data_IF_545741711229
#
_entry.id   IF_545741711229
#
_cell.length_a   1.000
_cell.length_b   1.000
_cell.length_c   1.000
_cell.angle_alpha   90.00
_cell.angle_beta   90.00
_cell.angle_gamma   90.00
#
_symmetry.space_group_name_H-M   'P 1'
#
loop_
_entity.id
_entity.type
_entity.pdbx_description
1 polymer ?
#
# COMPACT_ATOMS: atom_id res chain seq x y z
N UNK A 1 2.62 18.43 -2.87
CA UNK A 1 3.25 17.44 -3.54
C UNK A 1 2.17 16.94 -4.86
N UNK A 2 2.74 16.02 -5.63
CA UNK A 2 2.59 15.54 -6.65
C UNK A 2 2.75 14.24 -7.20
N UNK A 3 2.48 13.44 -7.22
CA UNK A 3 2.52 12.14 -7.74
C UNK A 3 1.55 11.59 -8.97
N UNK A 4 2.38 10.74 -10.19
CA UNK A 4 1.69 10.69 -11.47
C UNK A 4 2.24 8.67 -11.61
N UNK A 5 0.79 8.21 -12.13
CA UNK A 5 1.41 6.93 -12.49
C UNK A 5 1.08 6.44 -13.67
N UNK A 6 1.10 5.76 -14.38
CA UNK A 6 0.90 5.25 -15.81
C UNK A 6 0.41 3.65 -15.82
N UNK A 7 -1.06 3.75 -15.74
CA UNK A 7 -1.63 2.46 -15.89
C UNK A 7 -2.37 2.06 -17.05
N UNK A 8 -1.89 0.68 -17.44
CA UNK A 8 -1.65 0.28 -18.55
C UNK A 8 -2.78 -1.40 -18.45
N UNK A 9 -3.39 -1.73 -19.28
CA UNK A 9 -3.16 -3.04 -19.73
C UNK A 9 -2.18 -3.85 -19.59
N UNK A 10 -2.08 -5.38 -19.81
CA UNK A 10 -0.81 -6.09 -19.72
C UNK A 10 -0.14 -5.93 -21.80
N UNK A 11 -1.62 -5.95 -22.21
CA UNK A 11 -1.63 -6.32 -23.95
C UNK A 11 -0.92 -4.96 -24.16
N UNK A 12 -1.26 -3.62 -23.61
CA UNK A 12 -0.71 -2.55 -23.97
C UNK A 12 0.60 -2.42 -23.54
N UNK A 13 1.04 -2.78 -22.54
CA UNK A 13 2.42 -2.65 -21.84
C UNK A 13 3.56 -3.58 -23.03
N UNK A 14 3.16 -4.66 -23.37
CA UNK A 14 3.68 -5.26 -24.10
C UNK A 14 3.24 -4.83 -25.69
N UNK A 15 2.58 -4.44 -26.36
CA UNK A 15 2.40 -3.71 -27.40
C UNK A 15 3.45 -2.16 -27.44
N UNK A 16 3.74 -1.36 -26.44
CA UNK A 16 4.21 -0.46 -26.06
C UNK A 16 6.00 -0.45 -25.35
N UNK A 17 6.22 -1.90 -25.28
CA UNK A 17 7.81 -2.12 -24.71
C UNK A 17 7.78 -1.29 -23.59
N UNK A 18 6.46 -1.18 -22.71
CA UNK A 18 7.09 -0.53 -21.39
C UNK A 18 7.57 -1.29 -20.49
N UNK A 19 8.68 -0.75 -19.66
CA UNK A 19 8.65 -1.10 -18.24
C UNK A 19 8.10 -1.26 -17.24
N UNK A 20 7.44 -2.33 -17.01
CA UNK A 20 6.48 -2.54 -16.04
C UNK A 20 6.94 -2.71 -14.43
N UNK A 21 6.47 -2.11 -13.71
CA UNK A 21 6.98 -1.41 -12.36
C UNK A 21 6.50 -2.32 -11.49
N UNK A 22 5.12 -2.56 -11.51
CA UNK A 22 4.21 -3.71 -10.49
C UNK A 22 3.17 -4.03 -11.23
N UNK A 23 2.18 -4.99 -11.09
CA UNK A 23 0.98 -5.67 -11.35
C UNK A 23 -0.35 -5.19 -10.40
N UNK A 24 -1.07 -4.29 -10.70
CA UNK A 24 -2.41 -3.80 -9.87
C UNK A 24 -3.08 -5.39 -9.52
N UNK A 25 -3.20 -5.62 -8.08
CA UNK A 25 -3.68 -6.83 -7.70
C UNK A 25 -5.21 -6.65 -7.46
N UNK A 26 -5.69 -7.05 -6.39
CA UNK A 26 -7.11 -7.22 -5.43
C UNK A 26 -6.89 -5.81 -4.67
N UNK A 27 -7.78 -5.32 -5.11
CA UNK A 27 -8.10 -3.96 -4.48
C UNK A 27 -9.44 -3.91 -2.90
N UNK A 28 -8.95 -3.51 -1.69
CA UNK A 28 -10.11 -3.38 -0.63
C UNK A 28 -10.61 -2.32 -0.58
N UNK A 29 -12.18 -1.99 -0.06
CA UNK A 29 -12.40 -1.12 0.48
C UNK A 29 -13.64 -1.11 1.73
N UNK A 30 -13.49 -0.32 2.69
CA UNK A 30 -13.92 -0.53 3.71
C UNK A 30 -14.90 0.73 3.84
N UNK A 31 -15.73 1.07 4.89
CA UNK A 31 -16.27 1.85 5.72
C UNK A 31 -17.24 1.55 6.80
N UNK A 32 -17.11 2.73 7.96
CA UNK A 32 -17.93 2.35 8.93
C UNK A 32 -17.10 1.17 9.63
N UNK A 33 -17.77 1.30 11.19
CA UNK A 33 -19.39 1.52 11.44
C UNK A 33 -19.26 2.91 11.67
N UNK A 34 -18.52 3.65 12.05
CA UNK A 34 -18.24 5.07 12.39
C UNK A 34 -17.62 5.61 11.79
N UNK A 35 -17.05 7.11 11.90
CA UNK A 35 -16.27 8.09 11.33
C UNK A 35 -14.90 7.53 11.81
N UNK A 36 -14.33 6.47 12.78
CA UNK A 36 -13.05 6.37 13.15
C UNK A 36 -11.99 6.52 12.26
N UNK A 37 -10.83 6.67 11.59
CA UNK A 37 -10.11 6.39 11.05
C UNK A 37 -8.97 5.56 11.23
N UNK A 38 -8.35 5.28 12.73
CA UNK A 38 -7.64 4.40 12.59
C UNK A 38 -6.78 3.45 12.71
N UNK A 39 -8.07 2.26 12.69
CA UNK A 39 -8.46 0.81 11.54
C UNK A 39 -8.41 0.46 10.28
N UNK A 40 -9.14 1.62 9.74
CA UNK A 40 -9.54 1.27 8.19
C UNK A 40 -8.41 1.02 7.49
N UNK A 41 -7.15 1.43 7.59
CA UNK A 41 -6.04 1.04 6.46
C UNK A 41 -6.21 -0.75 6.89
N UNK A 42 -6.13 -0.87 7.82
CA UNK A 42 -5.95 -2.56 8.70
C UNK A 42 -6.88 -3.38 8.06
N UNK A 43 -8.30 -2.93 8.38
CA UNK A 43 -9.36 -3.64 7.49
C UNK A 43 -9.30 -3.65 6.25
N UNK A 44 -8.92 -2.22 5.56
CA UNK A 44 -9.03 -2.65 4.00
C UNK A 44 -8.36 -3.27 3.48
N UNK A 45 -6.48 -3.51 4.30
CA UNK A 45 -5.98 -4.53 3.91
C UNK A 45 -6.02 -5.80 4.05
N UNK A 46 -6.66 -6.06 5.18
CA UNK A 46 -7.23 -7.44 5.44
C UNK A 46 -8.12 -8.08 4.51
N UNK A 47 -9.02 -6.89 3.65
CA UNK A 47 -9.69 -7.36 2.86
C UNK A 47 -9.53 -7.52 1.62
N UNK A 48 -8.55 -6.80 1.05
CA UNK A 48 -7.61 -6.59 -0.30
C UNK A 48 -7.03 -8.15 -0.30
N UNK A 49 -6.43 -8.46 0.84
CA UNK A 49 -5.91 -10.10 1.42
C UNK A 49 -7.03 -11.04 1.05
N UNK A 50 -7.54 -11.12 1.96
CA UNK A 50 -9.02 -12.07 1.52
C UNK A 50 -9.20 -12.27 -0.30
N UNK A 51 -9.75 -11.19 -1.02
CA UNK A 51 -9.95 -11.06 -2.43
C UNK A 51 -9.07 -11.51 -2.95
N UNK A 52 -7.13 -11.18 -2.74
CA UNK A 52 -6.12 -11.89 -3.05
C UNK A 52 -5.88 -13.17 -3.25
N UNK A 53 -6.47 -14.14 -2.18
CA UNK A 53 -6.25 -15.24 -1.53
C UNK A 53 -5.00 -15.20 -0.67
N UNK A 54 -4.51 -14.56 0.04
CA UNK A 54 -2.98 -13.87 0.99
C UNK A 54 -3.49 -13.65 2.05
N UNK A 55 -2.41 -13.55 3.29
CA UNK A 55 -2.79 -13.26 4.57
C UNK A 55 -1.77 -12.10 4.65
N UNK A 56 -1.35 -11.63 5.58
CA UNK A 56 -0.28 -10.40 5.80
C UNK A 56 0.93 -10.93 5.63
N UNK A 57 1.38 -12.01 5.86
CA UNK A 57 2.58 -12.76 6.09
C UNK A 57 3.22 -12.81 4.73
N UNK A 58 2.96 -12.76 3.71
CA UNK A 58 2.81 -12.94 2.12
C UNK A 58 3.28 -11.52 1.84
N UNK A 59 2.80 -10.69 2.39
CA UNK A 59 3.29 -9.21 2.08
C UNK A 59 4.32 -9.15 2.44
N UNK A 60 5.65 -8.24 1.50
CA UNK A 60 7.21 -8.06 1.75
C UNK A 60 6.74 -6.68 2.67
N UNK A 61 6.27 -5.85 1.56
CA UNK A 61 5.95 -4.26 2.23
C UNK A 61 4.77 -3.83 2.41
N UNK A 62 4.75 -3.20 3.45
CA UNK A 62 2.69 -1.82 3.26
C UNK A 62 2.98 -0.34 3.32
N UNK A 63 2.44 0.36 2.82
CA UNK A 63 2.47 1.23 3.02
C UNK A 63 1.52 1.77 3.68
N UNK A 64 1.43 2.36 4.60
CA UNK A 64 -0.02 3.26 5.66
C UNK A 64 0.29 4.23 5.46
N UNK A 65 -0.39 5.34 4.96
CA UNK A 65 -0.41 6.51 4.61
C UNK A 65 -0.99 7.10 6.29
N UNK A 66 0.05 8.16 7.08
CA UNK A 66 -0.05 8.21 8.17
C UNK A 66 -0.35 9.71 7.90
N UNK A 67 -1.98 9.37 8.13
CA UNK A 67 -2.65 10.57 8.19
C UNK A 67 -2.47 11.45 9.60
N UNK A 68 -2.57 10.25 10.49
CA UNK A 68 -1.93 10.85 12.19
C UNK A 68 -1.12 9.50 12.37
N UNK A 69 -0.29 9.57 13.44
CA UNK A 69 0.40 8.94 14.12
C UNK A 69 -0.22 7.59 14.74
N UNK A 70 -1.43 7.64 15.12
CA UNK A 70 -2.40 6.75 15.72
C UNK A 70 -2.85 5.64 14.59
N UNK A 71 -2.80 6.58 13.72
CA UNK A 71 -3.17 5.64 12.27
C UNK A 71 -2.22 4.17 11.92
N UNK A 72 -1.45 4.61 11.81
CA UNK A 72 -0.23 4.10 11.65
C UNK A 72 0.40 2.66 12.60
N UNK A 73 0.33 3.77 13.98
CA UNK A 73 0.28 2.76 15.15
C UNK A 73 -1.11 1.66 15.25
N UNK A 74 -2.11 2.01 15.04
CA UNK A 74 -3.21 1.27 15.39
C UNK A 74 -3.40 0.36 14.05
N UNK A 75 -3.19 0.63 12.88
CA UNK A 75 -2.67 -0.07 11.94
C UNK A 75 -2.40 -1.39 12.22
N UNK A 76 -1.08 -1.27 11.91
CA UNK A 76 0.16 -2.24 12.25
C UNK A 76 -0.26 -3.15 13.23
N UNK A 77 -0.54 -2.48 14.58
CA UNK A 77 -1.46 -3.53 16.13
C UNK A 77 -2.40 -4.26 15.49
N UNK A 78 -3.58 -3.80 14.27
CA UNK A 78 -4.58 -4.50 14.10
C UNK A 78 -4.37 -5.77 12.86
N UNK A 79 -3.04 -5.51 12.31
CA UNK A 79 -2.76 -6.45 11.20
C UNK A 79 -1.51 -7.67 12.04
N UNK A 80 -1.48 -7.78 13.58
CA UNK A 80 -0.99 -8.28 13.91
C UNK A 80 0.90 -8.57 13.98
N UNK A 81 1.13 -7.15 13.44
CA UNK A 81 2.67 -7.20 13.19
C UNK A 81 3.24 -6.78 14.80
N UNK A 82 4.44 -7.66 14.85
CA UNK A 82 5.80 -7.54 15.95
C UNK A 82 6.46 -5.76 15.54
N UNK A 83 6.95 -5.31 16.80
CA UNK A 83 7.17 -3.91 17.07
C UNK A 83 8.85 -4.10 15.46
N UNK A 84 9.49 -5.23 15.31
CA UNK A 84 10.44 -5.49 14.39
C UNK A 84 9.99 -5.80 12.77
N UNK A 85 8.82 -6.56 12.98
CA UNK A 85 7.94 -6.76 11.37
C UNK A 85 7.70 -4.96 10.96
N UNK A 86 7.09 -4.07 11.87
CA UNK A 86 6.86 -3.12 11.13
C UNK A 86 7.79 -2.76 11.03
N UNK A 87 9.18 -2.07 11.69
CA UNK A 87 10.26 -1.47 11.34
C UNK A 87 11.02 -1.89 10.47
N UNK A 88 10.67 -3.32 9.96
CA UNK A 88 11.16 -3.95 8.61
C UNK A 88 10.51 -3.71 7.54
N UNK A 89 8.91 -3.60 7.34
CA UNK A 89 7.89 -3.80 6.18
C UNK A 89 7.05 -2.58 6.33
N UNK A 90 6.58 -1.82 7.12
CA UNK A 90 5.81 -0.72 6.98
C UNK A 90 6.32 0.51 6.86
N UNK A 91 5.94 1.52 6.39
CA UNK A 91 6.85 2.93 5.94
C UNK A 91 8.50 2.65 5.51
N UNK A 92 8.84 2.11 4.95
CA UNK A 92 10.29 1.82 5.50
C UNK A 92 11.55 3.20 4.95
N UNK A 93 11.03 3.41 4.00
CA UNK A 93 11.55 4.80 3.64
C UNK A 93 10.88 6.29 4.68
N UNK A 94 10.35 6.24 5.18
CA UNK A 94 9.16 7.37 5.88
C UNK A 94 7.91 7.44 5.69
N UNK A 95 6.83 8.14 5.78
CA UNK A 95 5.62 8.24 6.03
C UNK A 95 5.18 9.52 5.48
N UNK A 96 4.05 10.02 5.70
CA UNK A 96 3.19 11.13 5.97
C UNK A 96 3.53 11.95 6.83
N UNK A 97 4.06 11.49 8.04
CA UNK A 97 4.91 12.25 9.11
C UNK A 97 6.18 13.17 8.70
N UNK A 98 6.72 12.12 7.85
CA UNK A 98 7.69 12.35 7.75
C UNK A 98 8.04 13.75 6.29
N UNK A 99 7.35 13.12 5.36
CA UNK A 99 7.28 13.64 4.20
C UNK A 99 5.63 15.19 3.55
N UNK A 100 4.78 14.46 4.95
CA UNK A 100 3.32 15.48 3.93
C UNK A 100 2.86 14.38 3.87
N UNK A 101 1.42 15.26 4.07
CA UNK A 101 0.30 14.24 3.77
C UNK A 101 -0.79 15.42 2.69
N UNK A 102 -0.30 15.41 1.27
CA UNK A 102 -0.75 16.15 0.28
C UNK A 102 -2.07 15.34 -0.02
N UNK A 103 -3.01 15.42 0.23
CA UNK A 103 -4.56 14.44 0.23
C UNK A 103 -4.62 14.01 -1.19
N UNK A 104 -4.50 15.24 -1.85
CA UNK A 104 -4.65 14.52 -3.34
C UNK A 104 -3.57 13.64 -3.79
N UNK A 105 -2.54 13.60 -3.47
CA UNK A 105 -1.72 13.33 -4.35
C UNK A 105 -1.42 11.72 -3.54
N UNK A 106 -1.15 11.37 -2.03
CA UNK A 106 -0.97 10.58 -0.99
C UNK A 106 -1.31 9.38 -1.82
N UNK A 107 -1.86 9.07 -2.00
CA UNK A 107 -2.83 7.89 -2.55
C UNK A 107 -1.38 6.96 -3.98
N UNK A 108 -1.58 8.29 -4.93
CA UNK A 108 -0.50 8.16 -5.73
C UNK A 108 0.58 7.60 -5.58
N UNK A 109 1.00 8.56 -4.43
CA UNK A 109 2.71 8.56 -3.99
C UNK A 109 2.82 7.43 -3.29
N UNK A 110 1.77 6.88 -2.63
CA UNK A 110 1.96 5.02 -1.73
C UNK A 110 2.26 4.47 -2.96
N UNK A 111 1.27 4.17 -4.05
CA UNK A 111 1.55 3.18 -4.82
C UNK A 111 2.59 3.03 -5.43
N UNK A 112 3.14 4.93 -6.36
CA UNK A 112 4.67 4.49 -7.02
C UNK A 112 5.83 4.16 -6.12
N UNK A 113 5.68 4.90 -4.74
CA UNK A 113 6.79 4.17 -4.03
C UNK A 113 7.30 3.01 -3.44
N UNK A 114 5.57 2.28 -3.35
CA UNK A 114 5.64 0.80 -2.84
C UNK A 114 6.10 0.28 -4.71
N UNK A 115 5.57 0.08 -5.48
CA UNK A 115 6.20 -0.61 -6.63
C UNK A 115 7.74 0.09 -7.19
N UNK A 116 8.36 0.96 -6.88
CA UNK A 116 10.19 1.41 -6.78
C UNK A 116 10.65 0.36 -5.99
N UNK A 117 9.93 0.23 -4.63
CA UNK A 117 10.89 -0.61 -3.27
C UNK A 117 10.52 -1.26 -3.76
N UNK A 118 9.31 -2.18 -4.10
CA UNK A 118 9.45 -3.60 -4.84
C UNK A 118 10.29 -4.29 -5.13
N UNK A 119 10.59 -3.37 -6.49
CA UNK A 119 11.59 -3.45 -7.79
C UNK A 119 13.22 -3.17 -7.11
N UNK A 120 13.64 -2.28 -5.87
CA UNK A 120 14.53 -2.30 -5.29
C UNK A 120 15.01 -3.17 -4.60
N UNK A 121 14.18 -4.04 -3.85
CA UNK A 121 14.33 -5.18 -3.39
C UNK A 121 14.03 -6.19 -4.16
N UNK A 122 13.69 -6.34 -5.70
CA UNK A 122 14.06 -7.54 -6.61
C UNK A 122 13.08 -8.01 -6.64
N UNK A 123 11.75 -7.28 -6.00
CA UNK A 123 10.37 -7.97 -6.22
C UNK A 123 9.66 -8.44 -4.91
N UNK A 124 8.48 -8.64 -5.38
CA UNK A 124 7.79 -9.32 -3.87
C UNK A 124 6.15 -8.93 -4.37
N UNK A 125 5.13 -9.27 -3.21
CA UNK A 125 4.30 -8.87 -3.02
C UNK A 125 4.14 -7.54 -2.29
N UNK A 126 3.29 -6.44 -2.07
CA UNK A 126 3.08 -5.53 -1.21
C UNK A 126 1.27 -4.87 -1.21
N UNK A 127 1.56 -3.81 -0.37
CA UNK A 127 -0.11 -3.17 -0.22
C UNK A 127 0.30 -1.80 0.18
N UNK A 128 -0.52 -0.73 -0.27
CA UNK A 128 -0.47 0.53 -0.11
C UNK A 128 -2.14 0.44 0.49
N UNK A 129 -2.26 1.50 1.50
CA UNK A 129 -2.96 2.06 2.35
C UNK A 129 -3.58 3.08 2.42
N UNK A 130 -4.54 3.64 2.75
CA UNK A 130 -5.10 4.66 3.34
C UNK A 130 -6.41 4.83 4.20
N UNK A 131 -6.39 5.79 5.10
CA UNK A 131 -7.87 6.02 6.02
C UNK A 131 -8.30 7.44 5.17
N UNK A 132 -10.06 7.19 4.84
CA UNK A 132 -10.13 8.32 4.29
C UNK A 132 -11.50 8.82 5.18
N UNK A 133 -11.83 10.24 4.97
CA UNK A 133 -12.68 11.22 5.73
C UNK A 133 -14.48 10.07 5.95
N UNK A 134 -15.18 10.12 7.39
CA UNK A 134 -16.04 9.14 7.26
C UNK A 134 -15.67 7.84 7.59
N UNK A 135 -14.54 7.17 7.90
CA UNK A 135 -14.13 6.37 8.81
C UNK A 135 -14.10 5.10 7.35
N UNK A 136 -13.88 5.75 6.59
CA UNK A 136 -13.58 4.92 4.98
C UNK A 136 -11.77 4.35 5.11
N UNK A 137 -11.39 3.56 4.72
CA UNK A 137 -10.33 2.78 4.31
C UNK A 137 -10.40 2.44 2.89
N UNK A 138 -9.36 2.43 1.96
CA UNK A 138 -9.27 1.82 1.21
C UNK A 138 -7.31 1.13 0.86
N UNK A 139 -7.11 0.09 0.22
CA UNK A 139 -6.11 -0.45 0.14
C UNK A 139 -5.81 -1.33 -1.25
N UNK A 140 -4.63 -1.22 -1.79
CA UNK A 140 -4.55 -1.70 -3.31
C UNK A 140 -2.80 -2.77 -2.70
N UNK A 141 -2.94 -3.95 -3.12
CA UNK A 141 -1.80 -4.75 -3.80
C UNK A 141 -1.02 -4.62 -5.13
N UNK A 142 -0.23 -4.75 -4.68
CA UNK A 142 0.98 -4.76 -5.55
C UNK A 142 1.98 -5.77 -6.16
N UNK A 143 2.38 -6.35 -6.84
CA UNK A 143 3.29 -7.41 -7.03
C UNK A 143 4.29 -7.15 -8.06
N UNK A 144 5.56 -6.79 -7.48
CA UNK A 144 6.55 -6.62 -8.69
C UNK A 144 7.23 -7.88 -9.00
N UNK A 145 7.99 -7.65 -10.59
CA UNK A 145 8.18 -9.51 -10.72
C UNK A 145 10.02 -9.16 -10.12
N UNK A 146 10.49 -10.10 -10.21
CA UNK A 146 11.61 -10.71 -9.39
C UNK A 146 12.62 -9.91 -10.94
N UNK A 147 13.77 -8.86 -10.22
CA UNK A 147 14.67 -8.43 -11.56
C UNK A 147 15.56 -9.47 -11.13
N UNK A 148 15.98 -9.48 -12.36
CA UNK A 148 17.43 -10.21 -12.51
C UNK A 148 17.94 -9.46 -11.81
N UNK A 149 19.56 -9.89 -11.20
CA UNK A 149 20.71 -9.09 -10.44
C UNK A 149 21.79 -8.91 -11.64
#
# INVERSE_FOLDING_TARGET
GAAALVVASRTAADRLGLDVLAEIGAYGQVAGPDSSLQLQPANAILRACTKQGLSVADLSLIEINEAFAAVGVASARALGLTKAQTDERVNVNGGAIAMGHPIGASGARLVLHLALELGRRGGGTGVAALCGGGGQGDALILTAPARAS
#
